data_IF_882699971429
#
_entry.id   IF_882699971429
#
_cell.length_a   1.000
_cell.length_b   1.000
_cell.length_c   1.000
_cell.angle_alpha   90.00
_cell.angle_beta   90.00
_cell.angle_gamma   90.00
#
_symmetry.space_group_name_H-M   'P 1'
#
loop_
_entity.id
_entity.type
_entity.pdbx_description
1 polymer ?
#
# COMPACT_ATOMS: atom_id res chain seq x y z
N UNK A 1 -4.31 -19.69 -22.11
CA UNK A 1 -4.14 -18.64 -22.92
C UNK A 1 -4.78 -18.75 -23.19
N UNK A 2 -5.92 -17.32 -23.31
CA UNK A 2 -7.36 -16.99 -23.53
C UNK A 2 -7.17 -16.24 -24.96
N UNK A 3 -8.15 -16.58 -25.86
CA UNK A 3 -8.12 -16.32 -26.83
C UNK A 3 -8.89 -14.59 -26.04
N UNK A 4 -8.80 -13.80 -25.01
CA UNK A 4 -8.80 -12.45 -24.75
C UNK A 4 -7.26 -11.36 -25.27
N UNK A 5 -6.58 -12.56 -24.48
CA UNK A 5 -5.34 -12.03 -24.57
C UNK A 5 -4.42 -11.82 -25.65
N UNK A 6 -5.03 -12.43 -26.67
CA UNK A 6 -4.47 -12.62 -28.25
C UNK A 6 -5.03 -11.24 -29.29
N UNK A 7 -6.24 -10.83 -28.39
CA UNK A 7 -7.25 -9.64 -28.86
C UNK A 7 -6.03 -8.77 -28.53
N UNK A 8 -6.36 -8.50 -27.24
CA UNK A 8 -5.36 -7.38 -26.69
C UNK A 8 -3.47 -7.04 -27.12
N UNK A 9 -3.36 -7.99 -27.91
CA UNK A 9 -1.72 -7.86 -28.48
C UNK A 9 -2.50 -7.05 -29.89
N UNK A 10 -3.52 -6.20 -30.15
CA UNK A 10 -3.19 -5.93 -30.97
C UNK A 10 -3.77 -4.09 -30.54
N UNK A 11 -3.57 -3.85 -29.66
CA UNK A 11 -3.21 -2.53 -28.90
C UNK A 11 -1.92 -2.13 -28.93
N UNK A 12 -0.78 -3.08 -29.53
CA UNK A 12 0.72 -2.53 -29.96
C UNK A 12 0.45 -2.33 -31.15
N UNK A 13 -0.31 -2.26 -32.05
CA UNK A 13 -0.72 -1.84 -33.44
C UNK A 13 -0.01 -0.31 -33.66
N UNK A 14 -0.20 0.58 -32.51
CA UNK A 14 0.01 1.89 -32.89
C UNK A 14 1.78 2.25 -32.78
N UNK A 15 2.37 1.03 -32.34
CA UNK A 15 3.78 1.45 -32.32
C UNK A 15 4.60 1.05 -33.27
N UNK A 16 3.78 0.27 -34.64
CA UNK A 16 4.33 -0.12 -35.86
C UNK A 16 4.43 1.43 -36.48
N UNK A 17 2.99 2.19 -36.30
CA UNK A 17 3.01 3.73 -36.85
C UNK A 17 4.42 4.38 -36.76
N UNK A 18 4.56 3.90 -35.04
CA UNK A 18 6.02 4.86 -34.62
C UNK A 18 7.14 4.29 -35.80
N UNK A 19 7.38 3.19 -35.96
CA UNK A 19 8.47 2.60 -36.69
C UNK A 19 8.18 2.92 -38.43
N UNK A 20 7.45 3.26 -38.73
CA UNK A 20 7.22 4.01 -40.26
C UNK A 20 7.60 5.54 -40.02
N UNK A 21 7.85 6.35 -39.26
CA UNK A 21 7.97 7.63 -39.54
C UNK A 21 9.39 7.85 -38.98
N UNK A 22 10.57 8.33 -39.23
CA UNK A 22 11.28 8.29 -39.20
C UNK A 22 11.69 9.43 -37.97
N UNK A 23 11.10 10.41 -38.17
CA UNK A 23 10.74 11.50 -37.27
C UNK A 23 10.64 11.14 -35.71
N UNK A 24 9.91 10.30 -35.46
CA UNK A 24 9.56 9.34 -34.16
C UNK A 24 10.29 8.22 -33.67
N UNK A 25 11.24 7.79 -34.48
CA UNK A 25 12.42 6.84 -34.38
C UNK A 25 13.17 7.69 -33.95
N UNK A 26 13.42 8.61 -33.88
CA UNK A 26 15.15 9.42 -33.47
C UNK A 26 14.39 10.18 -31.93
N UNK A 27 13.09 10.60 -31.73
CA UNK A 27 12.56 10.90 -30.28
C UNK A 27 12.98 9.50 -29.51
N UNK A 28 12.13 8.51 -29.76
CA UNK A 28 11.80 6.85 -29.22
C UNK A 28 13.65 6.76 -28.54
N UNK A 29 14.58 6.33 -29.40
CA UNK A 29 16.03 5.99 -29.47
C UNK A 29 16.71 6.96 -28.41
N UNK A 30 16.20 8.33 -28.27
CA UNK A 30 17.11 9.21 -27.50
C UNK A 30 16.28 9.40 -26.28
N UNK A 31 14.96 8.69 -25.96
CA UNK A 31 14.25 8.52 -25.03
C UNK A 31 14.82 7.04 -23.90
N UNK A 32 15.31 6.24 -24.93
CA UNK A 32 15.96 5.06 -24.52
C UNK A 32 16.97 5.20 -24.25
N UNK A 33 18.31 6.06 -24.56
CA UNK A 33 19.62 6.02 -24.80
C UNK A 33 19.59 7.07 -23.30
N UNK A 34 18.40 8.40 -23.09
CA UNK A 34 18.00 8.52 -21.55
C UNK A 34 18.16 8.03 -20.25
N UNK A 35 17.59 6.72 -20.65
CA UNK A 35 16.87 5.94 -19.75
C UNK A 35 17.87 5.14 -18.78
N UNK A 36 18.80 5.06 -19.76
CA UNK A 36 20.32 3.96 -19.12
C UNK A 36 20.84 4.62 -18.00
N UNK A 37 21.53 5.65 -17.94
CA UNK A 37 21.82 6.40 -16.35
C UNK A 37 20.65 6.22 -15.63
N UNK A 38 19.66 6.74 -15.75
CA UNK A 38 18.22 6.51 -14.67
C UNK A 38 18.27 5.33 -14.12
N UNK A 39 18.65 3.91 -14.42
CA UNK A 39 18.89 2.76 -14.25
C UNK A 39 19.72 2.62 -13.05
N UNK A 40 20.82 2.97 -13.20
CA UNK A 40 21.57 3.12 -11.84
C UNK A 40 21.13 3.71 -10.73
N UNK A 41 20.26 4.83 -10.54
CA UNK A 41 19.54 5.43 -9.69
C UNK A 41 18.77 4.37 -9.11
N UNK A 42 17.92 4.08 -10.52
CA UNK A 42 16.76 2.63 -10.58
C UNK A 42 16.94 1.94 -9.00
N UNK A 43 18.40 1.41 -9.61
CA UNK A 43 18.91 0.35 -8.58
C UNK A 43 18.80 0.44 -7.35
N UNK A 44 19.58 1.97 -7.14
CA UNK A 44 20.18 2.80 -5.60
C UNK A 44 18.75 2.54 -4.98
N UNK A 45 17.31 3.05 -5.74
CA UNK A 45 15.98 3.34 -4.79
C UNK A 45 15.39 1.94 -4.44
N UNK A 46 15.71 1.05 -5.56
CA UNK A 46 15.00 -0.38 -5.49
C UNK A 46 15.59 -0.95 -4.37
N UNK A 47 17.05 -0.94 -4.22
CA UNK A 47 18.06 -1.56 -2.95
C UNK A 47 17.25 -0.85 -1.58
N UNK A 48 17.31 0.29 -1.65
CA UNK A 48 16.06 1.04 -0.33
C UNK A 48 14.97 0.87 -0.26
N UNK A 49 14.49 0.31 -1.44
CA UNK A 49 13.11 0.05 -0.87
C UNK A 49 12.86 -1.42 -0.10
N UNK A 50 13.73 -2.16 -0.47
CA UNK A 50 14.04 -3.75 -0.01
C UNK A 50 14.41 -3.39 1.54
N UNK A 51 15.47 -2.70 1.76
CA UNK A 51 15.48 -2.26 3.26
C UNK A 51 14.65 -1.79 3.87
N UNK A 52 13.85 -0.95 3.69
CA UNK A 52 12.66 -0.32 4.00
C UNK A 52 11.38 -1.25 4.21
N UNK A 53 11.45 -2.01 3.42
CA UNK A 53 10.16 -3.08 3.48
C UNK A 53 10.96 -3.69 4.32
N UNK A 54 11.54 -4.26 4.75
CA UNK A 54 12.13 -5.67 5.75
C UNK A 54 12.07 -4.89 6.79
N UNK A 55 12.63 -3.56 7.23
CA UNK A 55 12.14 -3.12 8.49
C UNK A 55 10.72 -2.57 8.88
N UNK A 56 9.64 -2.39 7.54
CA UNK A 56 8.79 -2.68 8.10
C UNK A 56 8.14 -3.33 8.08
N UNK A 57 8.65 -5.20 7.55
CA UNK A 57 8.37 -6.66 8.17
C UNK A 57 8.29 -6.63 9.37
N UNK A 58 9.32 -6.03 10.14
CA UNK A 58 9.82 -6.79 11.22
C UNK A 58 9.08 -6.14 12.03
N UNK A 59 8.58 -4.80 12.12
CA UNK A 59 8.19 -4.07 13.25
C UNK A 59 6.38 -4.04 12.99
N UNK A 60 5.98 -4.32 11.45
CA UNK A 60 4.42 -3.58 11.41
C UNK A 60 3.61 -4.97 10.81
N UNK A 61 4.35 -6.39 11.15
CA UNK A 61 3.38 -7.32 10.45
C UNK A 61 2.68 -7.63 11.29
N UNK A 62 1.32 -8.07 10.93
CA UNK A 62 0.22 -8.28 11.82
C UNK A 62 -0.39 -7.24 12.30
N UNK A 63 -0.28 -6.20 12.14
CA UNK A 63 -0.96 -4.91 13.09
C UNK A 63 -1.90 -4.09 11.96
N UNK A 64 -1.75 -4.06 11.01
CA UNK A 64 -2.93 -3.94 9.88
C UNK A 64 -4.37 -4.68 9.56
N UNK A 65 -4.05 -5.96 10.73
CA UNK A 65 -5.73 -6.24 10.43
C UNK A 65 -6.37 -6.05 11.66
N UNK A 66 -6.09 -5.52 12.33
CA UNK A 66 -7.38 -5.12 13.40
C UNK A 66 -8.17 -3.66 12.97
N UNK A 67 -9.70 -3.91 13.25
CA UNK A 67 -10.52 -2.52 12.67
C UNK A 67 -11.97 -2.76 13.95
N UNK A 68 -12.53 -1.75 14.07
CA UNK A 68 -13.98 -2.06 14.84
C UNK A 68 -15.11 -3.01 13.89
N UNK A 69 -15.40 -3.77 14.53
CA UNK A 69 -16.47 -4.50 14.22
C UNK A 69 -17.71 -4.26 14.71
N UNK A 70 -19.32 -4.21 14.17
CA UNK A 70 -20.51 -3.83 15.19
C UNK A 70 -20.56 -5.30 16.47
N UNK A 71 -21.12 -4.85 17.33
CA UNK A 71 -21.04 -5.75 18.41
C UNK A 71 -22.49 -6.43 17.83
N UNK A 72 -23.25 -5.82 17.42
CA UNK A 72 -24.79 -6.58 16.87
C UNK A 72 -24.11 -7.48 16.05
N UNK A 73 -23.73 -6.94 14.94
CA UNK A 73 -23.04 -7.83 13.78
C UNK A 73 -21.38 -8.24 13.51
N UNK A 74 -21.19 -9.50 13.69
CA UNK A 74 -19.92 -9.09 14.07
C UNK A 74 -19.21 -9.07 12.55
N UNK A 75 -19.95 -9.45 11.26
CA UNK A 75 -19.76 -9.38 10.07
C UNK A 75 -19.64 -7.57 9.83
N UNK A 76 -20.01 -6.69 10.22
CA UNK A 76 -20.26 -5.15 9.42
C UNK A 76 -18.96 -4.69 10.03
N UNK A 77 -18.11 -4.13 9.49
CA UNK A 77 -17.10 -3.01 9.78
C UNK A 77 -17.58 -1.96 9.76
N UNK A 78 -17.74 -1.06 11.29
CA UNK A 78 -17.93 0.22 11.69
C UNK A 78 -16.91 1.51 11.37
N UNK A 79 -17.44 1.74 9.99
CA UNK A 79 -15.99 3.20 9.36
C UNK A 79 -16.69 4.63 10.15
N UNK A 80 -15.62 4.74 10.66
CA UNK A 80 -15.32 6.38 11.16
C UNK A 80 -15.55 7.57 9.93
N UNK A 81 -15.22 7.23 8.83
CA UNK A 81 -14.97 7.98 7.81
C UNK A 81 -15.16 7.17 6.51
N UNK A 82 -14.57 7.74 4.91
CA UNK A 82 -14.79 7.42 4.02
C UNK A 82 -14.19 5.54 3.82
N UNK A 83 -13.48 5.08 4.46
CA UNK A 83 -12.55 4.19 4.48
C UNK A 83 -12.76 3.65 6.37
N UNK A 84 -12.57 2.47 6.10
CA UNK A 84 -12.13 1.59 7.81
C UNK A 84 -10.68 2.12 8.12
N UNK A 85 -10.31 2.48 9.41
CA UNK A 85 -8.99 2.53 10.05
C UNK A 85 -9.27 1.28 10.85
N UNK A 86 -7.26 1.13 11.12
CA UNK A 86 -6.91 0.28 12.15
C UNK A 86 -7.42 0.44 13.38
N UNK A 87 -7.61 -0.31 14.87
CA UNK A 87 -7.91 0.05 16.28
C UNK A 87 -7.06 -0.26 16.98
N UNK A 88 -6.67 0.61 18.04
CA UNK A 88 -5.84 -0.38 19.19
C UNK A 88 -6.47 -0.83 20.10
N UNK A 89 -7.33 -0.03 20.48
CA UNK A 89 -8.56 -0.98 21.95
C UNK A 89 -9.52 -0.65 21.70
N UNK A 90 -10.54 -1.08 22.52
CA UNK A 90 -11.70 -1.16 23.07
C UNK A 90 -12.10 0.23 24.02
N UNK A 91 -10.89 0.24 24.89
CA UNK A 91 -10.84 1.20 25.99
C UNK A 91 -10.61 2.37 25.79
N UNK A 92 -11.10 3.29 25.99
CA UNK A 92 -10.28 5.07 25.68
C UNK A 92 -9.62 5.59 26.84
N UNK A 93 -9.34 4.66 28.05
CA UNK A 93 -8.64 4.60 29.20
C UNK A 93 -6.64 4.21 28.89
N UNK A 94 -7.39 2.85 28.15
CA UNK A 94 -6.10 2.32 27.96
C UNK A 94 -5.19 2.49 26.19
N UNK A 95 -6.02 3.51 25.73
CA UNK A 95 -5.65 3.92 24.45
C UNK A 95 -4.34 4.84 24.68
N UNK A 96 -2.80 4.51 24.28
CA UNK A 96 -2.31 6.07 24.16
C UNK A 96 -2.78 7.30 23.45
N UNK A 97 -2.40 8.47 23.65
CA UNK A 97 -2.44 9.60 22.78
C UNK A 97 -2.74 9.68 21.65
N UNK A 98 -3.80 9.61 21.09
CA UNK A 98 -3.90 9.64 19.34
C UNK A 98 -4.30 8.54 18.48
N UNK A 99 -3.94 7.21 19.60
CA UNK A 99 -4.67 6.18 18.93
C UNK A 99 -5.98 6.12 19.03
N UNK A 100 -6.72 5.08 17.39
CA UNK A 100 -8.07 5.50 17.18
C UNK A 100 -8.63 4.12 17.96
N UNK A 101 -9.85 4.62 19.03
CA UNK A 101 -10.37 3.39 19.72
C UNK A 101 -11.73 3.27 19.59
N UNK A 102 -12.48 1.88 19.35
CA UNK A 102 -13.75 1.71 18.96
C UNK A 102 -15.01 2.45 19.77
N UNK A 103 -15.72 2.73 19.53
CA UNK A 103 -17.07 3.14 20.41
C UNK A 103 -17.64 1.77 21.20
N UNK A 104 -17.09 1.89 22.50
CA UNK A 104 -17.75 0.06 23.22
C UNK A 104 -18.68 0.04 23.63
N UNK A 105 -19.51 0.78 23.11
CA UNK A 105 -21.29 0.59 23.02
C UNK A 105 -21.86 0.03 21.90
N UNK A 106 -20.52 -0.01 20.83
CA UNK A 106 -21.25 -0.44 19.26
C UNK A 106 -20.32 -1.53 18.24
N UNK A 107 -19.49 -0.72 19.11
CA UNK A 107 -18.45 -1.84 18.51
C UNK A 107 -17.08 -1.93 19.25
N UNK A 108 -16.53 -3.21 19.01
CA UNK A 108 -15.35 -3.93 19.32
C UNK A 108 -13.94 -4.02 18.41
N UNK A 109 -12.77 -3.53 18.72
CA UNK A 109 -11.74 -3.89 18.02
C UNK A 109 -11.00 -5.61 17.64
N UNK A 110 -11.23 -5.73 16.64
CA UNK A 110 -10.81 -7.27 16.59
C UNK A 110 -9.80 -7.47 15.13
N UNK A 111 -8.94 -8.46 15.50
CA UNK A 111 -7.56 -8.72 13.72
C UNK A 111 -8.11 -9.35 12.81
N UNK A 112 -9.74 -9.81 12.48
CA UNK A 112 -10.70 -10.43 11.60
C UNK A 112 -10.52 -9.63 10.20
N UNK A 113 -9.67 -8.35 10.03
CA UNK A 113 -9.87 -7.43 9.05
C UNK A 113 -8.57 -7.83 7.73
N UNK A 114 -9.08 -7.85 6.82
CA UNK A 114 -8.23 -8.07 5.73
C UNK A 114 -7.11 -7.27 5.77
N UNK A 115 -7.15 -5.96 5.97
CA UNK A 115 -6.35 -4.46 6.06
C UNK A 115 -6.70 -3.61 4.96
N UNK A 116 -6.30 -2.63 5.21
CA UNK A 116 -6.71 -1.01 4.81
C UNK A 116 -6.59 -1.73 2.93
N UNK A 117 -7.06 -1.04 2.09
CA UNK A 117 -7.15 -1.32 0.30
C UNK A 117 -7.28 -3.10 0.35
N UNK A 118 -7.94 -3.30 0.64
CA UNK A 118 -8.31 -4.89 0.35
C UNK A 118 -7.05 -6.03 0.32
N UNK A 119 -6.40 -5.44 1.78
CA UNK A 119 -5.27 -6.14 2.34
C UNK A 119 -4.27 -5.65 1.28
N UNK A 120 -4.08 -4.79 0.58
CA UNK A 120 -3.10 -4.82 -0.47
C UNK A 120 -1.41 -4.03 0.18
N UNK A 121 -2.32 -2.99 1.20
CA UNK A 121 -1.28 -2.05 1.86
C UNK A 121 -1.23 -2.51 2.87
N UNK A 122 -0.07 -3.73 3.31
CA UNK A 122 0.13 -3.97 4.14
C UNK A 122 1.82 -5.03 4.53
N UNK A 123 2.29 -5.29 5.66
CA UNK A 123 3.26 -5.47 5.91
C UNK A 123 3.89 -6.94 6.05
N UNK A 124 2.68 -8.12 5.89
CA UNK A 124 2.82 -9.13 6.41
C UNK A 124 3.75 -10.30 5.45
N UNK A 125 3.95 -9.40 4.15
CA UNK A 125 4.74 -10.37 2.74
C UNK A 125 5.52 -9.24 2.63
N UNK A 126 6.72 -9.65 2.09
CA UNK A 126 8.26 -8.65 1.59
C UNK A 126 6.90 -8.08 0.58
N UNK A 127 6.76 -9.04 -0.64
CA UNK A 127 5.88 -8.46 -1.70
C UNK A 127 4.79 -7.55 -1.43
N UNK A 128 3.70 -7.37 -0.66
CA UNK A 128 3.31 -6.09 -0.07
C UNK A 128 3.97 -5.33 0.98
N UNK A 129 4.85 -5.29 1.12
CA UNK A 129 6.00 -4.69 2.06
C UNK A 129 6.31 -3.68 1.10
N UNK A 130 6.87 -4.28 0.15
CA UNK A 130 7.75 -3.73 -1.16
C UNK A 130 7.01 -2.55 -1.71
N UNK A 131 5.54 -3.19 -2.10
CA UNK A 131 4.42 -2.29 -2.39
C UNK A 131 4.04 -1.18 -2.41
N UNK A 132 4.31 -0.79 -0.84
CA UNK A 132 3.74 -0.25 0.58
C UNK A 132 4.71 1.05 0.48
N UNK A 133 6.18 0.84 0.59
CA UNK A 133 7.35 1.22 0.99
C UNK A 133 7.03 2.33 -0.70
N UNK A 134 7.04 1.41 -1.99
CA UNK A 134 7.19 2.26 -2.95
C UNK A 134 6.05 3.22 -3.01
N UNK A 135 4.56 2.84 -2.56
CA UNK A 135 3.99 3.57 -2.43
C UNK A 135 4.44 4.99 -1.52
N UNK A 136 4.53 5.19 -0.16
CA UNK A 136 5.21 6.43 0.16
C UNK A 136 6.31 6.81 -0.52
N UNK A 137 7.24 6.15 -1.17
CA UNK A 137 7.85 6.91 -1.68
C UNK A 137 7.64 7.61 -3.62
N UNK A 138 6.50 7.36 -3.47
CA UNK A 138 5.91 8.05 -4.75
C UNK A 138 5.22 9.76 -4.19
N UNK A 139 5.07 9.46 -2.86
CA UNK A 139 4.36 10.48 -2.06
C UNK A 139 2.78 10.48 -2.34
N UNK A 140 2.14 9.74 -2.74
CA UNK A 140 0.68 9.19 -3.06
C UNK A 140 0.03 8.43 -2.27
N UNK A 141 -0.39 8.80 -1.01
CA UNK A 141 -1.28 7.73 0.01
C UNK A 141 -0.37 7.71 1.00
N UNK A 142 1.00 8.31 1.28
CA UNK A 142 1.98 7.77 2.17
C UNK A 142 0.95 8.00 4.02
N UNK A 143 0.12 9.65 3.45
CA UNK A 143 -0.10 10.11 5.10
C UNK A 143 -1.39 9.07 5.81
N UNK A 144 -1.89 8.73 4.97
CA UNK A 144 -2.92 7.65 5.25
C UNK A 144 -2.45 6.35 6.08
N UNK A 145 -1.03 5.69 4.96
CA UNK A 145 -0.36 4.64 6.12
C UNK A 145 0.82 5.14 7.17
N UNK A 146 0.71 6.80 6.95
CA UNK A 146 1.18 6.97 8.14
C UNK A 146 0.62 7.14 9.86
N UNK A 147 -0.75 7.17 9.35
CA UNK A 147 -1.60 7.27 10.37
C UNK A 147 -2.02 6.25 10.94
N UNK A 148 -2.32 4.88 9.94
CA UNK A 148 -2.79 3.44 10.61
C UNK A 148 -1.79 2.70 11.45
N UNK A 149 0.01 3.14 11.01
CA UNK A 149 0.96 2.77 11.74
C UNK A 149 1.11 3.55 12.94
N UNK A 150 0.80 4.83 12.92
CA UNK A 150 1.15 5.71 14.21
C UNK A 150 0.19 5.11 15.34
N UNK A 151 -1.28 4.85 14.81
CA UNK A 151 -2.06 4.66 15.57
C UNK A 151 -2.20 3.23 16.40
N UNK A 152 -1.08 2.62 15.96
CA UNK A 152 -0.77 1.11 16.25
C UNK A 152 0.76 1.04 17.47
N UNK A 153 1.54 1.70 16.97
CA UNK A 153 2.89 1.05 17.31
C UNK A 153 2.94 2.77 19.08
N UNK A 154 1.96 3.22 19.13
CA UNK A 154 2.46 4.42 20.51
C UNK A 154 2.24 3.56 21.96
N UNK A 155 2.09 1.92 22.01
CA UNK A 155 2.55 1.55 22.89
C UNK A 155 3.55 0.48 23.00
N UNK A 156 4.66 0.03 22.14
CA UNK A 156 5.58 -0.94 22.13
C UNK A 156 7.13 0.23 22.44
N UNK A 157 7.53 1.10 22.51
CA UNK A 157 8.43 2.08 22.87
C UNK A 157 8.47 3.08 24.18
N UNK A 158 7.59 2.38 24.95
CA UNK A 158 8.10 3.19 26.51
C UNK A 158 8.22 2.18 27.83
#
# INVERSE_FOLDING_TARGET
MDLRTLRAIRVLRPLKLVSGIPSLQVVLKSIIKAMAPLLQIGLLVLFAIVIFAIIGLEFYSGTLHKTCYSIRDISVIVKEGEQASPCNTDNKSEAPFGAHVCDANVSTCMDHWEGPNFGITSFDNIGFAMLTVFQCITMEGWTAILYWVKQEICLSVL
#
